data_IF_129901105524
#
_entry.id   IF_129901105524
#
_cell.length_a   1.000
_cell.length_b   1.000
_cell.length_c   1.000
_cell.angle_alpha   90.00
_cell.angle_beta   90.00
_cell.angle_gamma   90.00
#
_symmetry.space_group_name_H-M   'P 1'
#
loop_
_entity.id
_entity.type
_entity.pdbx_description
1 polymer ?
#
# COMPACT_ATOMS: atom_id res chain seq x y z
N UNK A 1 50.06 -0.49 -65.34
CA UNK A 1 49.33 -0.69 -65.24
C UNK A 1 49.18 -0.11 -63.32
N UNK A 2 48.41 0.29 -62.79
CA UNK A 2 47.96 0.65 -61.75
C UNK A 2 47.20 0.30 -61.00
N UNK A 3 47.43 -0.66 -59.29
CA UNK A 3 46.73 -1.29 -58.87
C UNK A 3 46.18 -0.54 -57.57
N UNK A 4 44.63 0.03 -57.77
CA UNK A 4 43.92 0.75 -56.82
C UNK A 4 43.54 -0.14 -55.61
N UNK A 5 44.13 0.04 -54.44
CA UNK A 5 43.74 -0.37 -52.85
C UNK A 5 42.24 0.57 -52.47
N UNK A 6 41.35 -0.72 -52.48
CA UNK A 6 39.71 -0.19 -51.67
C UNK A 6 40.70 -0.34 -49.98
N UNK A 7 40.72 1.07 -49.55
CA UNK A 7 40.17 0.12 -48.15
C UNK A 7 38.64 0.12 -47.70
N UNK A 8 38.42 -1.07 -46.80
CA UNK A 8 36.98 -0.94 -46.35
C UNK A 8 37.01 -0.40 -44.99
N UNK A 9 36.35 1.18 -44.71
CA UNK A 9 36.31 1.21 -43.39
C UNK A 9 35.22 0.79 -42.87
N UNK A 10 35.14 -0.17 -41.88
CA UNK A 10 33.81 -1.03 -41.20
C UNK A 10 33.41 0.13 -40.07
N UNK A 11 32.71 0.33 -40.29
CA UNK A 11 32.20 1.19 -38.86
C UNK A 11 31.15 0.10 -38.00
N UNK A 12 32.33 0.21 -37.12
CA UNK A 12 31.42 -0.34 -35.63
C UNK A 12 30.34 0.64 -35.30
N UNK A 13 28.97 -0.28 -35.56
CA UNK A 13 27.79 0.41 -35.08
C UNK A 13 27.57 -0.05 -33.41
N UNK A 14 27.90 0.38 -32.76
CA UNK A 14 27.82 0.43 -30.90
C UNK A 14 26.09 0.81 -31.12
N UNK A 15 25.64 -0.29 -31.31
CA UNK A 15 24.05 -0.75 -30.44
C UNK A 15 24.52 -0.30 -29.28
N UNK A 16 24.07 0.80 -28.11
CA UNK A 16 23.70 1.26 -27.17
C UNK A 16 22.20 0.53 -26.88
N UNK A 17 22.40 -0.64 -25.78
CA UNK A 17 21.83 -1.51 -26.14
C UNK A 17 20.89 -0.17 -24.40
N UNK A 18 19.78 0.36 -25.02
CA UNK A 18 18.90 0.87 -23.32
C UNK A 18 18.52 -0.21 -22.48
N UNK A 19 19.36 0.09 -21.62
CA UNK A 19 19.16 -1.02 -20.18
C UNK A 19 16.88 -1.15 -20.03
N UNK A 20 16.70 -1.54 -20.85
CA UNK A 20 14.95 -2.34 -20.47
C UNK A 20 15.33 -3.07 -19.31
N UNK A 21 14.40 -2.75 -18.15
CA UNK A 21 13.96 -3.37 -16.88
C UNK A 21 13.13 -4.68 -17.98
N UNK A 22 13.89 -5.28 -18.54
CA UNK A 22 13.08 -7.06 -18.87
C UNK A 22 12.59 -7.76 -17.74
N UNK A 23 11.49 -7.68 -17.54
CA UNK A 23 10.71 -8.83 -16.27
C UNK A 23 11.82 -10.42 -16.59
N UNK A 24 12.10 -10.77 -15.13
CA UNK A 24 12.50 -12.28 -15.24
C UNK A 24 12.18 -13.14 -16.41
N UNK A 25 12.89 -13.79 -16.96
CA UNK A 25 12.32 -15.23 -17.96
C UNK A 25 11.41 -16.23 -17.28
N UNK A 26 11.37 -15.89 -15.93
CA UNK A 26 10.13 -16.78 -15.13
C UNK A 26 9.32 -15.98 -14.20
N UNK A 27 8.47 -14.88 -14.80
CA UNK A 27 7.88 -14.09 -13.91
C UNK A 27 6.56 -14.34 -14.96
N UNK A 28 5.35 -14.24 -13.84
CA UNK A 28 4.46 -14.94 -14.35
C UNK A 28 3.58 -13.98 -15.60
N UNK A 29 3.05 -14.61 -16.27
CA UNK A 29 2.17 -14.26 -17.64
C UNK A 29 0.98 -13.76 -17.05
N UNK A 30 0.25 -12.45 -17.96
CA UNK A 30 -0.84 -11.74 -17.62
C UNK A 30 -1.76 -13.04 -17.26
N UNK A 31 -2.07 -13.86 -18.25
CA UNK A 31 -2.94 -14.89 -18.53
C UNK A 31 -3.04 -16.04 -16.78
N UNK A 32 -1.99 -16.46 -16.79
CA UNK A 32 -1.06 -17.10 -15.37
C UNK A 32 -2.00 -16.35 -14.28
N UNK A 33 -1.59 -15.44 -14.07
CA UNK A 33 -1.96 -14.73 -12.80
C UNK A 33 -3.45 -14.15 -12.92
N UNK A 34 -4.31 -13.86 -14.22
CA UNK A 34 -5.84 -13.79 -14.25
C UNK A 34 -6.32 -15.14 -13.45
N UNK A 35 -5.64 -16.69 -14.45
CA UNK A 35 -6.56 -17.79 -13.68
C UNK A 35 -6.25 -18.01 -12.20
N UNK A 36 -5.60 -17.02 -11.42
CA UNK A 36 -5.19 -17.19 -9.94
C UNK A 36 -6.34 -16.02 -9.29
N UNK A 37 -7.18 -15.21 -9.92
CA UNK A 37 -7.73 -14.17 -9.43
C UNK A 37 -9.29 -14.55 -9.23
N UNK A 38 -9.92 -14.18 -7.94
CA UNK A 38 -11.26 -14.64 -7.59
C UNK A 38 -12.17 -14.12 -8.89
N UNK A 39 -12.10 -13.34 -9.44
CA UNK A 39 -12.79 -12.27 -10.27
C UNK A 39 -11.64 -11.93 -11.14
N UNK A 40 -11.54 -12.86 -12.45
CA UNK A 40 -10.72 -12.08 -13.37
C UNK A 40 -10.81 -10.81 -13.70
N UNK A 41 -9.77 -9.98 -14.29
CA UNK A 41 -9.90 -8.66 -14.69
C UNK A 41 -10.15 -8.35 -16.33
N UNK A 42 -11.33 -7.48 -16.57
CA UNK A 42 -12.02 -7.51 -18.22
C UNK A 42 -12.57 -6.67 -18.44
N UNK A 43 -12.57 -6.39 -19.88
CA UNK A 43 -13.12 -4.86 -20.18
C UNK A 43 -12.40 -3.37 -20.16
N UNK A 44 -11.11 -3.70 -19.37
CA UNK A 44 -10.57 -2.40 -19.08
C UNK A 44 -10.61 -1.96 -17.53
N UNK A 45 -11.16 -3.07 -16.87
CA UNK A 45 -11.47 -3.31 -15.56
C UNK A 45 -10.78 -4.03 -14.60
N UNK A 46 -10.07 -3.60 -13.66
CA UNK A 46 -9.83 -4.66 -12.78
C UNK A 46 -10.78 -5.56 -12.07
N UNK A 47 -10.22 -7.14 -11.77
CA UNK A 47 -10.91 -7.96 -11.15
C UNK A 47 -11.20 -7.62 -9.52
N UNK A 48 -11.14 -8.80 -8.98
CA UNK A 48 -10.84 -9.36 -7.45
C UNK A 48 -9.78 -10.09 -7.57
N UNK A 49 -8.49 -9.91 -6.77
CA UNK A 49 -7.93 -11.21 -7.00
C UNK A 49 -8.19 -12.01 -5.70
N UNK A 50 -8.68 -11.10 -4.37
CA UNK A 50 -9.07 -12.13 -3.44
C UNK A 50 -10.27 -12.27 -3.21
N UNK A 51 -11.21 -13.31 -3.30
CA UNK A 51 -12.80 -13.15 -3.37
C UNK A 51 -12.95 -14.00 -1.79
N UNK A 52 -11.87 -14.38 -0.72
CA UNK A 52 -12.42 -15.08 -0.06
C UNK A 52 -12.28 -13.84 1.47
N UNK A 53 -11.30 -13.43 1.34
CA UNK A 53 -11.21 -12.56 2.43
C UNK A 53 -12.22 -11.25 2.82
N UNK A 54 -12.40 -10.53 1.26
CA UNK A 54 -12.66 -9.52 1.04
C UNK A 54 -13.91 -9.88 0.25
N UNK A 55 -15.39 -8.78 0.68
CA UNK A 55 -16.40 -9.01 -0.16
C UNK A 55 -16.18 -8.77 -1.48
N UNK A 56 -17.35 -9.57 -2.47
CA UNK A 56 -17.62 -9.61 -3.46
C UNK A 56 -18.81 -9.56 -4.23
N UNK A 57 -19.87 -9.21 -2.81
CA UNK A 57 -21.18 -8.38 -3.50
C UNK A 57 -21.73 -7.24 -2.18
N UNK A 58 -22.14 -6.56 -2.97
CA UNK A 58 -23.00 -5.29 -1.88
C UNK A 58 -23.52 -5.75 -0.73
N UNK A 59 -24.48 -6.93 -0.78
CA UNK A 59 -24.96 -7.32 0.69
C UNK A 59 -23.66 -8.03 1.34
N UNK A 60 -22.64 -8.88 0.98
CA UNK A 60 -21.36 -9.01 1.74
C UNK A 60 -20.85 -7.41 2.48
N UNK A 61 -20.42 -6.67 1.81
CA UNK A 61 -20.17 -5.28 2.13
C UNK A 61 -20.67 -4.43 3.20
N UNK A 62 -22.00 -4.51 2.84
CA UNK A 62 -22.88 -3.65 3.78
C UNK A 62 -23.30 -4.65 5.09
N UNK A 63 -22.85 -6.30 5.29
CA UNK A 63 -22.77 -6.71 6.48
C UNK A 63 -21.45 -7.07 7.31
N UNK A 64 -20.47 -6.95 6.25
CA UNK A 64 -19.00 -6.68 7.04
C UNK A 64 -18.99 -5.36 7.71
N UNK A 65 -19.79 -4.39 7.13
CA UNK A 65 -19.82 -2.96 7.50
C UNK A 65 -20.58 -2.29 8.58
N UNK A 66 -21.46 -3.31 8.70
CA UNK A 66 -22.29 -3.12 10.04
C UNK A 66 -21.97 -3.66 11.26
N UNK A 67 -21.48 -5.37 10.88
CA UNK A 67 -21.17 -5.81 11.77
C UNK A 67 -19.66 -4.68 12.61
N UNK A 68 -18.77 -4.43 11.66
CA UNK A 68 -17.60 -3.81 12.03
C UNK A 68 -17.61 -2.85 13.25
N UNK A 69 -19.04 -2.13 13.36
CA UNK A 69 -19.82 -1.51 14.19
C UNK A 69 -20.01 -1.73 15.75
N UNK A 70 -20.21 -3.33 15.52
CA UNK A 70 -20.72 -3.71 16.52
C UNK A 70 -19.74 -4.65 17.44
N UNK A 71 -19.76 -5.02 18.81
CA UNK A 71 -18.61 -5.73 19.89
C UNK A 71 -17.63 -4.63 19.88
N UNK A 72 -16.76 -5.48 20.53
CA UNK A 72 -15.57 -4.16 21.45
C UNK A 72 -14.46 -3.80 20.24
N UNK A 73 -14.23 -2.57 20.31
CA UNK A 73 -13.40 -2.04 19.22
C UNK A 73 -12.00 -2.37 19.54
N UNK A 74 -11.38 -1.82 18.12
CA UNK A 74 -9.74 -2.11 18.59
C UNK A 74 -9.14 -1.21 19.95
N UNK A 75 -8.09 -1.44 20.77
CA UNK A 75 -7.53 -0.98 21.21
C UNK A 75 -7.56 0.52 20.80
N UNK A 76 -7.43 2.06 21.36
CA UNK A 76 -7.55 2.98 21.04
C UNK A 76 -6.21 3.76 21.85
N UNK A 77 -5.45 4.20 20.69
CA UNK A 77 -3.84 4.65 21.20
C UNK A 77 -4.18 5.63 21.79
N UNK A 78 -4.88 6.53 20.55
CA UNK A 78 -4.93 8.26 20.29
C UNK A 78 -6.19 8.81 19.68
N UNK A 79 -6.38 10.24 20.30
CA UNK A 79 -7.66 10.25 19.78
C UNK A 79 -6.95 10.90 18.23
N UNK A 80 -8.28 10.83 16.91
CA UNK A 80 -8.09 11.24 15.84
C UNK A 80 -8.02 12.67 15.64
N UNK A 81 -6.79 13.08 15.00
CA UNK A 81 -6.95 14.92 14.51
C UNK A 81 -8.59 15.75 14.35
N UNK A 82 -8.45 16.09 15.11
CA UNK A 82 -9.86 17.33 14.85
C UNK A 82 -9.99 18.13 13.36
N UNK A 83 -8.82 18.47 12.32
CA UNK A 83 -8.80 18.98 11.31
C UNK A 83 -8.94 17.59 9.85
N UNK A 84 -8.47 18.11 8.45
CA UNK A 84 -8.44 17.34 7.66
C UNK A 84 -7.30 16.02 7.54
N UNK A 85 -7.61 14.79 7.13
CA UNK A 85 -6.90 13.89 7.51
C UNK A 85 -6.03 13.75 6.02
N UNK A 86 -4.78 13.90 5.59
CA UNK A 86 -4.27 13.96 4.65
C UNK A 86 -3.51 12.43 3.90
N UNK A 87 -4.05 11.66 5.03
CA UNK A 87 -2.89 10.52 4.98
C UNK A 87 -3.55 9.58 5.86
N UNK A 88 -3.80 8.23 5.80
CA UNK A 88 -3.64 7.21 6.70
C UNK A 88 -3.33 5.68 6.48
N UNK A 89 -2.79 5.08 7.33
CA UNK A 89 -2.21 3.75 7.65
C UNK A 89 -3.17 3.19 8.16
N UNK A 90 -3.43 1.71 7.13
CA UNK A 90 -4.59 1.19 7.06
C UNK A 90 -4.73 -0.18 6.80
N UNK A 91 -4.59 -1.16 7.69
CA UNK A 91 -4.68 -2.96 7.14
C UNK A 91 -4.76 -3.47 5.84
N UNK A 92 -4.57 -4.67 5.36
CA UNK A 92 -5.22 -5.17 4.04
C UNK A 92 -5.99 -6.26 4.31
N UNK A 93 -5.89 -6.88 5.72
CA UNK A 93 -5.95 -8.52 6.04
C UNK A 93 -7.63 -8.49 6.07
N UNK A 94 -7.87 -9.91 6.24
CA UNK A 94 -9.93 -10.47 5.90
C UNK A 94 -10.21 -9.33 6.65
N UNK A 95 -11.19 -8.98 6.22
CA UNK A 95 -12.54 -8.26 7.03
C UNK A 95 -12.83 -8.79 7.81
N UNK A 96 -13.10 -10.04 8.02
CA UNK A 96 -13.32 -10.85 9.34
C UNK A 96 -13.04 -10.60 10.60
N UNK A 97 -11.38 -9.95 10.45
CA UNK A 97 -10.18 -9.95 11.45
C UNK A 97 -9.97 -8.51 11.52
N UNK A 98 -9.56 -8.01 10.45
CA UNK A 98 -9.55 -6.38 10.47
C UNK A 98 -10.49 -5.78 10.02
N UNK A 99 -11.95 -5.80 9.98
CA UNK A 99 -13.15 -4.84 9.51
C UNK A 99 -13.59 -4.01 10.73
N UNK A 100 -12.34 -3.90 12.41
CA UNK A 100 -13.35 -2.88 13.02
C UNK A 100 -12.26 -1.85 13.36
N UNK A 101 -10.59 -2.23 12.51
CA UNK A 101 -9.83 -1.50 12.37
C UNK A 101 -10.00 -0.25 11.26
N UNK A 102 -10.44 -1.15 9.67
CA UNK A 102 -10.88 -0.36 8.87
C UNK A 102 -11.75 0.84 9.36
N UNK A 103 -12.75 0.47 9.85
CA UNK A 103 -13.55 1.27 10.46
C UNK A 103 -13.27 2.34 11.34
N UNK A 104 -11.84 2.15 12.40
CA UNK A 104 -11.44 2.81 13.14
C UNK A 104 -10.65 4.56 12.27
N UNK A 105 -10.28 3.85 11.48
CA UNK A 105 -9.64 4.77 10.79
C UNK A 105 -9.83 5.06 9.21
N UNK A 106 -10.23 4.65 8.36
CA UNK A 106 -11.09 4.91 6.90
C UNK A 106 -12.17 6.04 7.25
N UNK A 107 -12.67 5.81 8.07
CA UNK A 107 -14.03 7.24 8.16
C UNK A 107 -13.21 8.63 7.97
N UNK A 108 -12.31 8.97 8.77
CA UNK A 108 -11.65 9.85 8.88
C UNK A 108 -11.24 10.82 7.46
N UNK A 109 -10.94 9.70 6.10
CA UNK A 109 -10.55 10.01 5.05
C UNK A 109 -11.81 10.78 4.66
N UNK A 110 -12.11 11.91 4.06
CA UNK A 110 -12.93 12.74 4.02
C UNK A 110 -12.70 12.88 1.89
N UNK A 111 -11.69 12.80 1.62
CA UNK A 111 -11.44 13.19 0.20
C UNK A 111 -12.07 12.17 -0.70
N UNK A 112 -12.44 12.37 -2.00
CA UNK A 112 -12.51 12.13 -3.17
C UNK A 112 -12.23 11.42 -3.78
N UNK A 113 -10.63 11.77 -4.06
CA UNK A 113 -9.87 11.12 -4.86
C UNK A 113 -8.30 10.61 -4.44
N UNK A 114 -8.77 9.39 -4.11
CA UNK A 114 -7.70 8.56 -3.27
C UNK A 114 -6.34 7.90 -3.84
N UNK A 115 -5.19 8.27 -3.40
CA UNK A 115 -3.59 7.61 -3.96
C UNK A 115 -3.46 6.58 -2.81
N UNK A 116 -3.98 5.20 -3.22
CA UNK A 116 -3.29 4.53 -2.32
C UNK A 116 -2.35 3.86 -3.02
N UNK A 117 -1.43 3.59 -1.69
CA UNK A 117 0.00 3.10 -1.57
C UNK A 117 -0.04 1.36 -1.21
N UNK A 118 -0.25 0.89 -1.68
CA UNK A 118 -0.49 -0.84 -1.59
C UNK A 118 1.27 -1.28 -1.86
N UNK A 119 1.28 -2.68 -1.00
CA UNK A 119 2.43 -3.19 -0.91
C UNK A 119 2.31 -4.26 -2.20
N UNK A 120 3.67 -4.72 -2.99
CA UNK A 120 3.76 -5.30 -3.74
C UNK A 120 4.23 -6.62 -3.47
N UNK A 121 3.77 -7.72 -2.98
CA UNK A 121 4.42 -9.15 -1.90
C UNK A 121 4.41 -9.91 -3.45
N UNK A 122 3.84 -9.82 -4.33
CA UNK A 122 4.75 -10.71 -5.62
C UNK A 122 6.40 -10.02 -6.04
N UNK A 123 6.94 -8.81 -5.65
CA UNK A 123 8.03 -8.24 -6.11
C UNK A 123 9.35 -9.23 -6.84
N UNK A 124 9.48 -10.22 -5.69
CA UNK A 124 10.57 -11.31 -6.16
C UNK A 124 10.09 -12.14 -7.30
N UNK A 125 8.81 -12.27 -7.59
CA UNK A 125 8.29 -13.21 -8.89
C UNK A 125 8.47 -12.59 -10.23
N UNK A 126 7.97 -11.22 -9.96
CA UNK A 126 8.30 -10.35 -10.97
C UNK A 126 9.63 -9.71 -11.30
N UNK A 127 10.59 -9.64 -10.04
CA UNK A 127 11.66 -9.03 -10.81
C UNK A 127 11.73 -7.44 -9.78
N UNK A 128 10.27 -7.09 -9.98
CA UNK A 128 10.07 -5.60 -10.04
C UNK A 128 10.83 -5.07 -8.58
N UNK A 129 11.28 -3.44 -8.75
CA UNK A 129 12.30 -3.14 -7.76
C UNK A 129 12.69 -1.89 -8.57
N UNK A 130 13.10 -0.87 -7.38
CA UNK A 130 13.23 0.79 -7.66
C UNK A 130 12.24 1.46 -8.25
N UNK A 131 10.79 1.33 -8.29
CA UNK A 131 10.05 1.50 -8.95
C UNK A 131 8.48 1.96 -8.71
N UNK A 132 7.94 2.46 -9.38
CA UNK A 132 6.56 2.72 -8.26
C UNK A 132 5.65 2.32 -9.78
N UNK A 133 4.97 1.00 -9.16
CA UNK A 133 4.04 0.25 -9.87
C UNK A 133 2.35 0.53 -10.33
N UNK A 134 2.42 1.60 -11.49
CA UNK A 134 1.04 1.96 -11.53
C UNK A 134 -0.01 0.94 -12.81
N UNK A 135 -1.19 1.09 -12.27
CA UNK A 135 -2.27 0.08 -13.04
C UNK A 135 -2.90 0.45 -14.54
N UNK A 136 -2.69 -0.20 -15.40
CA UNK A 136 -3.50 0.34 -16.96
C UNK A 136 -4.61 0.52 -16.79
N UNK A 137 -5.63 0.36 -15.93
CA UNK A 137 -7.03 0.24 -15.89
C UNK A 137 -7.47 1.15 -15.95
N UNK A 138 -9.02 1.50 -16.33
CA UNK A 138 -10.19 2.54 -16.23
C UNK A 138 -10.60 2.58 -15.05
N UNK A 139 -10.96 1.86 -14.13
CA UNK A 139 -11.85 1.60 -13.39
C UNK A 139 -11.24 0.06 -12.53
N UNK A 140 -11.95 -0.06 -11.36
CA UNK A 140 -11.57 -1.40 -10.57
C UNK A 140 -13.10 -1.81 -10.14
N UNK A 141 -13.12 -3.24 -10.40
CA UNK A 141 -14.39 -4.20 -9.72
C UNK A 141 -14.29 -3.60 -7.76
N UNK A 142 -15.56 -3.42 -7.62
CA UNK A 142 -15.77 -3.62 -6.48
C UNK A 142 -17.23 -3.90 -6.18
N UNK A 143 -17.38 -4.57 -4.79
CA UNK A 143 -18.96 -4.88 -4.44
C UNK A 143 -20.26 -4.03 -4.45
N UNK A 144 -19.30 -2.45 -4.26
CA UNK A 144 -20.51 -1.78 -4.58
C UNK A 144 -20.86 -1.26 -5.90
N UNK A 145 -19.48 -1.86 -7.21
CA UNK A 145 -20.02 -1.52 -8.57
C UNK A 145 -18.34 -0.54 -8.70
N UNK A 146 -18.58 -0.48 -9.85
CA UNK A 146 -16.74 0.44 -10.30
C UNK A 146 -16.46 1.33 -10.23
N UNK A 147 -15.02 1.50 -9.04
CA UNK A 147 -14.26 2.51 -8.81
C UNK A 147 -13.39 2.96 -9.93
N UNK A 148 -13.76 4.47 -10.31
CA UNK A 148 -12.85 4.59 -11.39
C UNK A 148 -11.85 5.09 -10.93
N UNK A 149 -10.53 5.09 -11.87
CA UNK A 149 -9.29 5.55 -11.91
C UNK A 149 -9.31 7.04 -12.35
N UNK A 150 -8.86 6.97 -11.36
CA UNK A 150 -8.86 9.20 -11.43
C UNK A 150 -7.67 9.82 -12.87
N UNK A 151 -8.15 10.35 -13.48
CA UNK A 151 -7.35 11.32 -14.45
C UNK A 151 -6.05 11.57 -13.78
N UNK A 152 -5.98 11.67 -12.70
CA UNK A 152 -4.62 12.41 -11.56
C UNK A 152 -3.52 11.56 -11.74
N UNK A 153 -3.53 10.30 -12.36
CA UNK A 153 -2.47 9.17 -12.97
C UNK A 153 -1.74 9.95 -13.79
N UNK A 154 -2.52 9.93 -15.01
CA UNK A 154 -2.45 10.38 -16.12
C UNK A 154 -1.29 11.53 -15.76
N UNK A 155 -1.42 12.55 -14.97
CA UNK A 155 -1.26 13.97 -15.14
C UNK A 155 0.30 13.45 -13.81
N UNK A 156 0.15 12.39 -13.18
CA UNK A 156 1.56 11.85 -12.45
C UNK A 156 2.87 10.91 -13.84
N UNK A 157 1.86 10.25 -14.31
CA UNK A 157 2.50 9.65 -15.57
C UNK A 157 3.36 10.18 -16.44
N UNK A 158 2.42 11.41 -16.66
CA UNK A 158 2.95 12.32 -17.62
C UNK A 158 4.76 13.52 -17.17
N UNK A 159 4.82 13.50 -15.93
CA UNK A 159 5.62 14.55 -15.17
C UNK A 159 6.77 13.49 -14.56
N UNK A 160 6.11 12.41 -14.01
CA UNK A 160 7.53 11.09 -13.72
C UNK A 160 8.87 10.81 -14.60
N UNK A 161 9.41 10.86 -14.47
CA UNK A 161 10.39 10.03 -15.30
C UNK A 161 10.63 8.73 -15.54
N UNK A 162 10.51 8.13 -16.58
CA UNK A 162 10.01 6.88 -17.05
C UNK A 162 10.67 5.81 -16.41
N UNK A 163 12.03 6.20 -16.24
CA UNK A 163 12.81 4.84 -15.00
C UNK A 163 12.45 4.92 -13.42
N UNK A 164 11.09 5.73 -12.75
CA UNK A 164 10.29 5.58 -11.91
C UNK A 164 9.37 4.95 -11.81
N UNK A 165 8.91 4.48 -13.18
CA UNK A 165 7.44 4.26 -13.11
C UNK A 165 7.56 2.75 -14.06
N UNK A 166 6.50 1.78 -13.36
CA UNK A 166 6.19 0.61 -14.11
C UNK A 166 4.52 0.59 -14.39
N UNK A 167 3.61 0.44 -15.27
CA UNK A 167 2.36 -0.24 -15.27
C UNK A 167 2.22 -1.44 -16.13
N UNK A 168 1.62 -2.21 -15.08
CA UNK A 168 1.59 -3.41 -15.15
C UNK A 168 -0.07 -4.18 -14.39
N UNK A 169 -0.75 -4.50 -15.85
CA UNK A 169 -1.65 -5.35 -15.30
C UNK A 169 -1.34 -6.70 -14.59
N UNK A 170 -0.66 -7.61 -14.79
CA UNK A 170 -0.13 -8.55 -14.19
C UNK A 170 0.38 -8.43 -13.13
N UNK A 171 1.35 -7.46 -12.61
CA UNK A 171 1.41 -7.34 -11.22
C UNK A 171 0.44 -6.52 -10.13
N UNK A 172 -0.26 -5.79 -10.90
CA UNK A 172 -2.07 -5.44 -9.95
C UNK A 172 -2.59 -6.68 -10.39
N UNK A 173 -2.72 -7.26 -11.02
CA UNK A 173 -3.85 -8.55 -10.90
C UNK A 173 -3.30 -9.86 -10.12
N UNK A 174 -1.93 -9.27 -9.62
CA UNK A 174 -1.49 -10.65 -8.52
C UNK A 174 -1.49 -10.00 -7.40
N UNK A 175 -1.95 -8.79 -7.31
CA UNK A 175 -1.77 -7.84 -5.72
C UNK A 175 -3.48 -7.89 -5.31
N UNK A 176 -3.25 -7.72 -4.20
CA UNK A 176 -4.53 -7.79 -3.11
C UNK A 176 -4.47 -6.58 -1.89
N UNK A 177 -3.09 -6.02 -1.48
CA UNK A 177 -3.07 -4.94 -0.59
C UNK A 177 -3.72 -3.91 -0.71
N UNK A 178 -4.61 -3.87 -2.26
CA UNK A 178 -5.37 -2.34 -2.11
C UNK A 178 -6.57 -2.27 -2.42
N UNK A 179 -6.99 -3.84 -2.29
CA UNK A 179 -8.90 -4.47 -2.74
C UNK A 179 -9.24 -3.95 -1.59
N UNK A 180 -8.77 -4.02 -0.94
CA UNK A 180 -9.52 -4.32 0.81
C UNK A 180 -9.99 -2.72 1.57
N UNK A 181 -8.93 -2.04 0.82
CA UNK A 181 -9.15 -0.89 1.44
C UNK A 181 -10.08 0.24 -0.02
N UNK A 182 -10.20 0.19 -1.14
CA UNK A 182 -10.84 0.70 -2.07
C UNK A 182 -12.06 0.10 -1.94
N UNK A 183 -12.69 -1.43 -1.72
CA UNK A 183 -13.87 -1.94 -1.41
C UNK A 183 -14.58 -0.93 -0.11
N UNK A 184 -14.11 -0.94 0.83
CA UNK A 184 -14.01 -0.20 2.49
C UNK A 184 -14.47 1.60 1.74
N UNK A 185 -13.54 2.28 1.51
CA UNK A 185 -13.47 3.45 0.94
C UNK A 185 -14.74 3.73 0.17
N UNK A 186 -14.79 2.99 -1.02
CA UNK A 186 -16.06 2.46 -1.98
C UNK A 186 -17.49 2.71 -1.52
N UNK A 187 -17.65 2.02 -0.13
CA UNK A 187 -18.70 1.59 0.64
C UNK A 187 -18.99 3.08 1.57
N UNK A 188 -18.18 3.73 1.97
CA UNK A 188 -18.46 4.97 2.59
C UNK A 188 -18.39 6.17 1.96
N UNK A 189 -17.75 5.93 0.58
CA UNK A 189 -17.76 7.21 -0.71
C UNK A 189 -18.11 7.00 -1.70
N UNK A 190 -19.10 6.36 -2.18
CA UNK A 190 -20.08 5.95 -3.66
C UNK A 190 -18.97 6.77 -4.67
N UNK A 191 -19.29 8.15 -4.53
CA UNK A 191 -18.40 8.91 -5.67
C UNK A 191 -17.22 9.22 -5.36
N UNK A 192 -15.99 8.10 -4.84
CA UNK A 192 -14.63 8.32 -4.91
C UNK A 192 -14.32 7.73 -6.51
N UNK A 193 -12.66 8.51 -6.59
CA UNK A 193 -11.69 7.47 -7.70
C UNK A 193 -10.43 7.14 -6.88
N UNK A 194 -9.93 6.61 -7.52
CA UNK A 194 -8.68 5.93 -7.13
C UNK A 194 -7.34 6.70 -8.05
N UNK A 195 -5.82 6.75 -7.41
CA UNK A 195 -5.16 6.19 -8.00
C UNK A 195 -4.20 5.08 -7.32
N UNK A 196 -4.19 3.71 -7.89
CA UNK A 196 -3.12 2.76 -7.03
C UNK A 196 -2.15 2.25 -7.56
N UNK A 197 -0.79 2.45 -6.16
CA UNK A 197 0.26 2.42 -6.85
C UNK A 197 0.57 1.20 -5.51
N UNK A 198 1.11 0.50 -6.45
CA UNK A 198 2.08 -0.64 -5.92
C UNK A 198 3.19 -0.76 -5.42
N UNK A 199 4.00 -1.13 -3.80
CA UNK A 199 5.29 -0.75 -3.88
C UNK A 199 6.49 -1.85 -3.90
N UNK A 200 7.32 -2.03 -4.99
CA UNK A 200 8.17 -2.78 -4.60
C UNK A 200 9.20 -2.44 -3.16
N UNK A 201 10.08 -4.03 -3.37
CA UNK A 201 11.46 -3.22 -2.98
C UNK A 201 12.31 -2.04 -3.22
N UNK A 202 12.95 -1.39 -2.71
CA UNK A 202 13.85 -0.37 -2.28
C UNK A 202 14.25 0.06 -1.71
N UNK A 203 15.79 0.91 -1.53
CA UNK A 203 16.38 1.25 -0.61
C UNK A 203 15.81 2.70 -0.24
N UNK A 204 15.97 3.37 0.93
CA UNK A 204 15.67 4.29 1.61
C UNK A 204 16.51 5.85 0.81
N UNK A 205 17.35 5.82 0.05
CA UNK A 205 17.55 6.85 -0.98
C UNK A 205 16.93 6.49 -2.33
N UNK A 206 16.49 5.46 -2.98
CA UNK A 206 15.68 5.24 -3.89
C UNK A 206 14.26 5.82 -3.71
N UNK A 207 13.67 5.10 -2.54
CA UNK A 207 12.16 6.30 -1.87
C UNK A 207 12.36 7.71 -1.99
N UNK A 208 13.23 8.18 -1.30
CA UNK A 208 13.71 9.71 -1.28
C UNK A 208 13.48 10.22 -2.73
N UNK A 209 14.07 9.67 -3.74
CA UNK A 209 14.29 10.35 -5.18
C UNK A 209 13.44 9.96 -5.62
N UNK A 210 12.10 8.91 -5.32
CA UNK A 210 10.94 8.58 -5.81
C UNK A 210 9.86 9.86 -5.26
N UNK A 211 10.65 10.25 -4.11
CA UNK A 211 9.16 10.79 -3.13
C UNK A 211 9.49 12.42 -3.86
N UNK A 212 10.59 12.97 -3.92
CA UNK A 212 10.45 14.29 -4.31
C UNK A 212 10.29 14.29 -5.56
N UNK A 213 10.48 13.18 -6.98
CA UNK A 213 9.86 13.32 -8.04
C UNK A 213 8.25 13.61 -7.99
N UNK A 214 7.81 12.43 -7.15
CA UNK A 214 6.44 12.45 -7.02
C UNK A 214 5.36 13.43 -6.09
N UNK A 215 6.20 13.83 -5.35
CA UNK A 215 5.70 15.28 -4.67
C UNK A 215 5.62 16.26 -5.10
N UNK A 216 6.61 16.39 -5.92
CA UNK A 216 6.75 17.48 -6.92
C UNK A 216 5.66 17.44 -8.19
N UNK A 217 5.40 16.48 -8.94
CA UNK A 217 4.62 16.02 -9.69
C UNK A 217 3.10 16.52 -9.41
N UNK A 218 2.76 15.75 -7.66
CA UNK A 218 1.53 15.75 -7.05
C UNK A 218 1.38 17.10 -7.18
N UNK A 219 1.93 18.29 -6.01
CA UNK A 219 1.42 19.29 -5.57
C UNK A 219 1.43 19.90 -7.10
N UNK A 220 2.09 19.82 -8.36
CA UNK A 220 1.67 20.99 -9.26
C UNK A 220 0.09 20.41 -9.87
N UNK A 221 0.08 18.78 -10.05
CA UNK A 221 -1.11 18.50 -10.66
C UNK A 221 -2.26 19.39 -9.22
N UNK A 222 -2.11 19.45 -8.16
CA UNK A 222 -3.04 19.44 -7.44
C UNK A 222 -3.21 20.78 -7.52
N UNK A 223 -2.40 22.04 -7.69
CA UNK A 223 -2.22 23.09 -7.42
C UNK A 223 -3.53 23.55 -9.21
N UNK A 224 -2.63 22.89 -10.40
CA UNK A 224 -3.58 23.16 -11.74
C UNK A 224 -5.11 22.77 -11.70
N UNK A 225 -5.74 21.84 -10.73
CA UNK A 225 -6.67 21.73 -10.57
C UNK A 225 -7.69 21.96 -9.73
N UNK A 226 -7.27 22.93 -8.51
CA UNK A 226 -7.33 23.41 -7.51
C UNK A 226 -7.77 23.02 -6.34
N UNK A 227 -7.05 21.33 -6.62
CA UNK A 227 -7.44 20.81 -5.04
C UNK A 227 -6.32 20.75 -3.74
N UNK A 228 -7.21 20.25 -2.49
CA UNK A 228 -6.74 20.57 -1.83
C UNK A 228 -6.30 19.38 -0.74
N UNK A 229 -5.00 18.77 -0.53
CA UNK A 229 -4.88 17.50 0.06
C UNK A 229 -5.79 17.73 1.67
N UNK A 230 -6.03 16.39 2.02
CA UNK A 230 -7.26 16.53 2.53
C UNK A 230 -8.58 16.94 2.68
N UNK A 231 -8.83 17.85 2.07
CA UNK A 231 -9.86 17.73 1.28
C UNK A 231 -10.79 16.84 0.20
N UNK A 232 -10.12 17.26 -0.72
CA UNK A 232 -10.16 16.78 -2.23
C UNK A 232 -9.41 15.47 -2.19
N UNK A 233 -8.49 15.51 -2.48
CA UNK A 233 -7.21 14.03 -2.20
C UNK A 233 -6.40 13.71 -0.86
N UNK A 234 -6.59 12.43 -0.37
CA UNK A 234 -5.88 12.06 0.22
C UNK A 234 -4.84 10.65 0.08
N UNK A 235 -4.15 10.06 0.98
CA UNK A 235 -3.23 9.37 0.58
C UNK A 235 -3.24 7.95 1.66
N UNK A 236 -3.63 7.08 1.28
CA UNK A 236 -3.55 6.00 2.08
C UNK A 236 -2.20 4.74 1.81
N UNK A 237 -2.59 4.46 3.13
CA UNK A 237 -1.25 3.74 2.92
C UNK A 237 -1.55 2.18 3.75
N UNK A 238 -1.39 1.30 2.99
CA UNK A 238 -2.18 -0.26 3.10
C UNK A 238 -0.88 -1.12 3.76
N UNK A 239 -1.40 -1.30 4.79
CA UNK A 239 0.16 -2.65 5.71
C UNK A 239 -0.53 -2.90 6.77
N UNK A 240 -0.67 -4.40 6.71
CA UNK A 240 -0.46 -4.93 7.81
C UNK A 240 0.69 -4.84 9.11
N UNK A 241 0.62 -5.63 10.24
CA UNK A 241 1.55 -5.58 10.94
C UNK A 241 2.41 -6.94 11.31
N UNK A 242 3.06 -7.02 11.98
CA UNK A 242 3.95 -8.27 12.32
C UNK A 242 2.34 -9.75 11.78
N UNK A 243 3.54 -10.23 10.95
CA UNK A 243 3.31 -11.70 10.88
C UNK A 243 3.80 -12.72 11.16
N UNK A 244 3.11 -13.23 12.21
CA UNK A 244 3.96 -14.10 13.67
C UNK A 244 3.39 -15.58 13.12
N UNK A 245 4.24 -16.48 13.04
CA UNK A 245 4.18 -18.09 13.17
C UNK A 245 5.18 -18.46 12.02
N UNK A 246 5.20 -19.98 12.63
CA UNK A 246 6.54 -20.73 11.62
C UNK A 246 6.08 -20.55 9.91
N UNK A 247 4.87 -20.69 9.50
CA UNK A 247 4.18 -20.16 7.70
C UNK A 247 4.72 -19.05 7.51
N UNK A 248 5.26 -18.41 8.27
CA UNK A 248 6.02 -16.57 7.86
C UNK A 248 7.19 -16.55 8.01
N UNK A 249 7.84 -17.71 8.82
CA UNK A 249 9.05 -18.25 8.79
C UNK A 249 9.98 -16.61 9.69
N UNK A 250 8.72 -16.46 10.80
CA UNK A 250 9.23 -15.26 11.79
C UNK A 250 8.04 -15.72 13.36
N UNK A 251 9.71 -15.69 14.13
CA UNK A 251 8.93 -16.13 15.71
C UNK A 251 10.23 -16.07 16.53
N UNK A 252 10.27 -14.54 16.84
CA UNK A 252 11.22 -13.96 16.77
C UNK A 252 11.71 -14.20 18.42
N UNK A 253 10.08 -14.35 19.81
CA UNK A 253 9.56 -14.83 20.69
C UNK A 253 9.31 -16.35 20.90
N UNK A 254 10.09 -17.58 20.07
CA UNK A 254 9.31 -18.24 20.42
C UNK A 254 7.91 -18.87 19.59
N UNK A 255 7.87 -20.20 19.66
CA UNK A 255 7.12 -20.47 18.48
C UNK A 255 5.76 -20.14 18.65
N UNK A 256 5.34 -19.94 19.29
CA UNK A 256 3.82 -18.87 20.06
C UNK A 256 3.47 -19.15 21.26
N UNK A 257 2.36 -18.86 21.68
CA UNK A 257 1.59 -18.90 22.96
C UNK A 257 1.43 -17.51 23.42
N UNK A 258 0.76 -17.33 24.76
CA UNK A 258 0.40 -16.32 25.42
C UNK A 258 1.59 -15.30 25.18
N UNK A 259 3.07 -15.88 25.95
CA UNK A 259 4.20 -14.43 25.99
C UNK A 259 4.55 -14.45 24.79
N UNK A 260 5.13 -15.00 23.51
CA UNK A 260 5.37 -14.87 22.36
C UNK A 260 3.76 -13.99 21.78
N UNK A 261 3.01 -14.22 21.97
CA UNK A 261 1.57 -13.49 21.48
C UNK A 261 1.87 -11.72 22.27
N UNK A 262 2.32 -11.96 22.94
CA UNK A 262 2.12 -10.79 23.89
C UNK A 262 3.38 -9.48 23.87
N UNK A 263 4.53 -10.13 23.51
CA UNK A 263 6.13 -9.60 23.46
C UNK A 263 5.42 -8.93 21.63
N UNK A 264 5.42 -9.83 20.81
CA UNK A 264 5.17 -9.52 19.15
C UNK A 264 4.06 -8.19 19.64
N UNK A 265 3.36 -8.15 20.42
CA UNK A 265 2.04 -6.75 19.97
C UNK A 265 2.57 -5.57 20.77
N UNK A 266 3.22 -6.27 22.04
CA UNK A 266 4.27 -4.92 22.64
C UNK A 266 5.33 -4.26 21.26
N UNK A 267 5.87 -4.98 20.92
CA UNK A 267 6.80 -4.59 20.05
C UNK A 267 5.79 -3.86 18.38
N UNK A 268 4.83 -4.06 18.31
CA UNK A 268 4.36 -3.71 17.10
C UNK A 268 3.49 -2.03 17.77
N UNK A 269 2.83 -2.13 19.03
CA UNK A 269 2.71 -1.16 19.36
C UNK A 269 3.61 0.04 19.53
N UNK A 270 4.84 -0.47 20.00
CA UNK A 270 6.17 0.39 20.36
C UNK A 270 6.36 1.17 18.92
N UNK A 271 5.94 -0.04 17.91
CA UNK A 271 6.81 0.65 16.82
C UNK A 271 5.92 1.73 16.12
N UNK A 272 4.44 1.52 15.94
CA UNK A 272 3.45 2.38 15.95
C UNK A 272 3.08 3.69 16.77
N UNK A 273 3.49 3.27 17.60
CA UNK A 273 3.53 5.41 18.42
C UNK A 273 5.00 5.73 18.41
N UNK A 274 5.69 5.54 18.04
CA UNK A 274 7.30 5.69 17.64
C UNK A 274 7.18 6.52 16.63
N UNK A 275 8.06 5.59 15.16
CA UNK A 275 8.54 6.94 14.23
C UNK A 275 7.00 6.96 13.77
N UNK A 276 6.56 6.30 13.28
CA UNK A 276 4.92 6.87 12.16
C UNK A 276 4.03 7.84 13.14
N UNK A 277 4.50 7.92 14.44
CA UNK A 277 3.90 8.74 15.36
C UNK A 277 4.50 10.63 15.75
N UNK A 278 3.60 11.26 15.94
CA UNK A 278 4.00 12.91 16.80
C UNK A 278 4.45 13.51 14.82
N UNK A 279 5.10 14.74 14.92
CA UNK A 279 5.86 15.24 14.25
C UNK A 279 6.48 14.46 13.31
N UNK A 280 6.32 14.47 12.03
CA UNK A 280 7.19 13.52 11.22
C UNK A 280 8.07 14.10 10.39
N UNK A 281 9.57 13.90 10.29
CA UNK A 281 11.28 14.11 9.98
C UNK A 281 11.49 12.80 9.05
N UNK A 282 12.05 13.44 7.87
CA UNK A 282 13.17 12.60 7.18
C UNK A 282 13.57 11.52 8.31
N UNK A 283 14.54 11.60 9.70
CA UNK A 283 14.97 11.23 10.70
C UNK A 283 14.18 9.63 11.57
N UNK A 284 12.97 10.42 11.37
CA UNK A 284 11.75 9.05 11.85
C UNK A 284 11.39 8.41 10.76
N UNK A 285 11.32 9.02 9.52
CA UNK A 285 11.34 7.97 8.23
C UNK A 285 12.48 7.11 7.79
N UNK A 286 13.58 7.35 8.34
CA UNK A 286 14.82 6.35 8.26
C UNK A 286 14.57 5.61 9.63
N UNK A 287 14.56 5.94 10.71
CA UNK A 287 14.13 4.85 11.71
C UNK A 287 13.18 3.94 11.56
N UNK A 288 12.07 4.24 10.99
CA UNK A 288 10.97 3.29 10.33
C UNK A 288 11.49 2.12 9.24
N UNK A 289 12.31 2.75 8.36
CA UNK A 289 12.83 2.22 7.28
C UNK A 289 13.74 1.05 8.06
N UNK A 290 14.80 1.46 8.82
CA UNK A 290 15.51 0.44 9.85
C UNK A 290 15.30 -0.55 10.59
N UNK A 291 14.19 -0.42 11.50
CA UNK A 291 12.85 -1.04 11.85
C UNK A 291 12.48 -2.00 10.88
N UNK A 292 12.22 -1.82 9.88
CA UNK A 292 11.53 -3.08 9.12
C UNK A 292 13.01 -3.41 8.21
N UNK A 293 13.68 -3.17 8.02
CA UNK A 293 14.79 -3.97 6.51
C UNK A 293 16.18 -3.57 7.02
N UNK A 294 16.89 -4.71 6.74
CA UNK A 294 18.40 -4.04 6.63
C UNK A 294 18.74 -2.87 5.46
N UNK A 295 19.48 -2.44 6.17
CA UNK A 295 19.78 -1.12 5.08
C UNK A 295 20.49 -1.22 4.41
N UNK A 296 21.41 -2.43 4.42
CA UNK A 296 22.52 -2.37 3.45
C UNK A 296 21.95 -3.89 2.44
N UNK A 297 20.69 -4.57 2.90
CA UNK A 297 20.02 -5.72 1.87
C UNK A 297 18.72 -5.15 1.92
N UNK A 298 18.08 -4.22 1.36
CA UNK A 298 16.18 -4.22 1.91
C UNK A 298 15.62 -4.78 2.21
N UNK A 299 15.84 -6.22 1.05
CA UNK A 299 15.18 -7.62 0.40
C UNK A 299 15.08 -8.37 1.76
N UNK A 300 15.97 -7.75 2.83
CA UNK A 300 15.99 -8.97 4.16
C UNK A 300 15.67 -7.86 5.12
N UNK A 301 14.43 -8.54 5.24
CA UNK A 301 13.32 -7.64 6.25
C UNK A 301 13.45 -8.18 8.02
N UNK A 302 13.63 -7.20 8.65
CA UNK A 302 13.99 -7.64 9.82
C UNK A 302 12.29 -7.71 11.05
N UNK A 303 11.54 -7.44 10.53
CA UNK A 303 10.29 -7.35 10.65
C UNK A 303 9.39 -7.71 9.76
N UNK A 304 8.11 -8.48 9.88
CA UNK A 304 7.21 -8.88 8.87
C UNK A 304 6.09 -7.87 8.54
N UNK A 305 6.58 -6.55 9.07
CA UNK A 305 5.44 -5.69 8.54
C UNK A 305 5.04 -5.76 6.90
N UNK A 306 3.73 -6.09 6.48
CA UNK A 306 4.13 -6.50 4.97
C UNK A 306 4.98 -4.82 3.64
N UNK A 307 3.88 -3.71 4.69
CA UNK A 307 3.90 -2.49 4.10
C UNK A 307 5.38 -1.75 4.56
N UNK A 308 6.88 -2.65 4.88
CA UNK A 308 8.20 -2.20 4.82
C UNK A 308 8.50 -1.18 4.09
N UNK A 309 8.27 -1.04 2.59
CA UNK A 309 8.00 0.10 1.63
C UNK A 309 7.49 1.24 1.29
N UNK A 310 6.10 0.62 1.15
CA UNK A 310 5.03 1.54 1.36
C UNK A 310 4.66 2.38 2.37
N UNK A 311 5.19 1.90 3.98
CA UNK A 311 5.12 2.83 4.79
C UNK A 311 5.87 4.32 5.05
N UNK A 312 7.25 3.86 4.27
CA UNK A 312 7.87 4.95 4.24
C UNK A 312 8.06 5.66 3.62
N UNK A 313 7.83 5.38 2.42
CA UNK A 313 7.43 5.65 0.91
C UNK A 313 6.31 6.88 1.21
N UNK A 314 5.23 6.39 1.82
CA UNK A 314 4.12 7.48 1.63
C UNK A 314 4.27 7.97 3.33
N UNK A 315 4.60 8.17 4.01
CA UNK A 315 5.21 9.04 4.98
C UNK A 315 6.56 10.08 4.56
N UNK A 316 7.33 9.83 3.77
CA UNK A 316 8.44 10.74 2.92
C UNK A 316 7.23 11.35 1.79
N UNK A 317 6.48 11.18 1.02
CA UNK A 317 5.55 11.80 0.16
C UNK A 317 4.67 12.46 1.06
N UNK A 318 4.27 11.91 2.62
CA UNK A 318 2.96 12.89 3.25
C UNK A 318 4.45 14.42 3.67
N UNK A 319 5.28 14.00 4.03
CA UNK A 319 6.20 15.05 4.33
C UNK A 319 6.79 16.18 3.52
N UNK A 320 6.92 15.66 2.28
CA UNK A 320 7.44 16.43 1.40
C UNK A 320 6.00 17.49 1.16
N UNK A 321 5.34 16.93 0.61
CA UNK A 321 4.05 18.22 0.30
C UNK A 321 3.34 18.98 1.80
N UNK A 322 4.03 18.37 3.27
CA UNK A 322 3.80 19.24 4.10
C UNK A 322 4.77 19.91 4.20
N UNK A 323 6.03 19.81 3.68
CA UNK A 323 7.30 20.98 3.54
C UNK A 323 6.61 21.96 2.29
N UNK A 324 5.90 21.44 1.40
CA UNK A 324 5.93 22.25 -0.05
C UNK A 324 4.89 23.28 0.57
N UNK A 325 4.13 22.84 1.30
CA UNK A 325 2.49 24.03 1.82
C UNK A 325 3.30 24.93 3.10
N UNK A 326 4.70 25.03 3.13
CA UNK A 326 5.23 25.56 4.64
C UNK A 326 4.49 24.66 5.87
N UNK A 327 3.99 23.79 6.30
CA UNK A 327 3.42 23.01 7.43
C UNK A 327 4.35 22.24 7.72
N UNK A 328 4.14 21.53 9.29
CA UNK A 328 4.37 20.02 9.66
C UNK A 328 3.51 19.12 9.35
N UNK A 329 3.89 17.65 9.07
CA UNK A 329 2.97 16.31 8.80
C UNK A 329 3.10 16.50 10.41
N UNK A 330 2.14 15.87 10.82
CA UNK A 330 2.03 15.14 12.20
C UNK A 330 1.41 13.87 11.81
N UNK A 331 1.59 12.62 12.67
CA UNK A 331 0.94 11.37 12.55
C UNK A 331 0.69 11.33 13.91
N UNK A 332 -0.97 10.56 14.33
CA UNK A 332 -2.10 10.06 15.11
C UNK A 332 -1.84 8.19 15.18
N UNK A 333 -1.27 7.70 16.18
CA UNK A 333 -1.56 5.83 15.81
C UNK A 333 -2.76 6.22 16.35
N UNK A 334 -3.68 5.28 15.95
CA UNK A 334 -5.01 5.37 16.18
C UNK A 334 -5.43 4.15 17.22
N UNK A 335 -5.25 3.50 16.39
CA UNK A 335 -5.61 1.54 17.00
C UNK A 335 -4.74 0.34 16.53
N UNK A 336 -4.63 -0.23 17.01
CA UNK A 336 -4.07 -1.71 16.90
C UNK A 336 -4.96 -2.80 17.36
N UNK A 337 -5.01 -3.69 16.58
CA UNK A 337 -5.54 -4.48 17.04
C UNK A 337 -5.10 -5.90 16.43
N UNK A 338 -5.54 -7.58 16.61
CA UNK A 338 -5.09 -8.55 15.72
C UNK A 338 -5.94 -9.41 15.42
N UNK A 339 -5.61 -10.55 14.68
CA UNK A 339 -6.84 -11.59 14.02
C UNK A 339 -6.97 -12.32 15.33
N UNK A 340 -6.19 -12.38 16.72
CA UNK A 340 -6.49 -13.17 17.85
C UNK A 340 -6.92 -12.41 18.50
N UNK A 341 -6.90 -11.16 18.46
CA UNK A 341 -7.16 -10.18 19.61
C UNK A 341 -8.84 -10.21 20.18
N UNK A 342 -9.88 -10.64 19.18
CA UNK A 342 -10.53 -10.47 18.83
C UNK A 342 -11.83 -11.61 18.18
N UNK A 343 -12.58 -11.54 18.66
CA UNK A 343 -13.67 -12.41 17.69
C UNK A 343 -13.85 -12.23 16.17
N UNK A 344 -13.62 -13.01 15.74
CA UNK A 344 -14.17 -12.73 13.85
C UNK A 344 -15.56 -11.47 13.84
N UNK A 345 -15.52 -11.23 12.85
CA UNK A 345 -17.03 -10.61 12.41
C UNK A 345 -17.99 -12.17 12.05
N UNK A 346 -19.08 -11.62 13.07
CA UNK A 346 -19.95 -12.97 12.94
C UNK A 346 -20.89 -12.98 11.55
N UNK A 347 -20.29 -13.15 10.34
CA UNK A 347 -21.13 -12.81 9.11
C UNK A 347 -21.62 -14.02 9.03
N UNK A 348 -23.31 -14.39 8.48
CA UNK A 348 -23.80 -15.11 7.85
C UNK A 348 -23.78 -15.31 6.43
N UNK A 349 -23.86 -14.62 5.63
CA UNK A 349 -23.83 -14.34 4.24
C UNK A 349 -22.51 -15.24 3.53
N UNK A 350 -23.13 -16.30 2.72
CA UNK A 350 -21.72 -17.26 2.10
C UNK A 350 -20.49 -16.48 1.08
N UNK A 351 -19.14 -16.85 1.03
CA UNK A 351 -18.64 -16.53 0.10
C UNK A 351 -17.88 -15.18 0.87
N UNK A 352 -18.23 -14.65 1.92
CA UNK A 352 -16.91 -13.93 2.83
C UNK A 352 -16.34 -14.91 3.97
N UNK A 353 -14.97 -15.05 4.34
CA UNK A 353 -14.55 -15.83 5.28
C UNK A 353 -13.44 -15.53 5.43
N UNK A 354 -12.29 -16.19 6.15
CA UNK A 354 -10.71 -16.25 6.39
C UNK A 354 -9.90 -16.87 5.23
N UNK A 355 -9.07 -16.19 5.11
CA UNK A 355 -7.76 -16.65 3.90
C UNK A 355 -6.87 -17.34 4.95
N UNK A 356 -6.67 -17.48 6.06
CA UNK A 356 -6.00 -18.93 6.99
C UNK A 356 -6.60 -18.18 8.86
N UNK A 357 -6.67 -19.59 9.18
CA UNK A 357 -7.14 -19.64 10.73
C UNK A 357 -6.32 -18.93 11.32
N UNK A 358 -6.54 -17.90 12.26
CA UNK A 358 -5.64 -17.42 13.21
C UNK A 358 -5.73 -18.15 15.19
N UNK A 359 -4.47 -18.37 15.58
CA UNK A 359 -4.03 -18.72 16.77
C UNK A 359 -3.17 -17.55 17.11
N UNK A 360 -2.51 -18.67 19.03
CA UNK A 360 -1.58 -17.79 19.68
C UNK A 360 -0.02 -18.18 18.67
N UNK A 361 0.01 -18.92 17.91
CA UNK A 361 0.85 -19.93 17.22
C UNK A 361 1.08 -19.27 15.63
N UNK A 362 -0.15 -18.31 15.01
CA UNK A 362 0.29 -17.99 13.74
C UNK A 362 -1.00 -16.68 13.40
N UNK A 363 -0.73 -15.47 13.48
CA UNK A 363 -1.45 -14.31 13.70
C UNK A 363 -0.88 -13.00 13.45
N UNK A 364 -1.87 -12.24 12.90
CA UNK A 364 -1.26 -10.81 12.04
C UNK A 364 -1.78 -9.82 13.13
N UNK A 365 -1.10 -8.79 13.10
CA UNK A 365 -1.34 -7.56 13.55
C UNK A 365 -1.86 -6.61 12.62
N UNK A 366 -3.05 -5.64 13.42
CA UNK A 366 -3.53 -4.41 12.77
C UNK A 366 -3.26 -2.86 12.62
N UNK A 367 -1.94 -2.18 12.24
CA UNK A 367 -2.14 -0.74 12.74
C UNK A 367 -3.09 0.43 11.98
N UNK A 368 -3.71 0.98 12.53
CA UNK A 368 -3.94 2.17 12.45
C UNK A 368 -3.70 3.69 12.93
N UNK A 369 -3.55 4.77 11.47
CA UNK A 369 -2.49 5.94 12.01
C UNK A 369 -3.42 6.70 10.94
N UNK A 370 -3.47 7.87 11.74
CA UNK A 370 -4.07 9.15 10.54
C UNK A 370 -2.76 10.30 10.71
N UNK A 371 -2.73 10.56 9.58
CA UNK A 371 -1.71 12.11 9.61
C UNK A 371 -2.42 13.53 8.85
N UNK A 372 -1.92 14.55 9.47
CA UNK A 372 -2.54 15.57 8.47
C UNK A 372 -1.33 16.58 9.13
N UNK A 373 -1.55 17.84 8.31
CA UNK A 373 -0.87 18.92 8.37
C UNK A 373 -1.02 19.78 9.74
N UNK A 374 0.03 19.99 10.80
CA UNK A 374 0.01 21.00 11.43
C UNK A 374 0.94 22.64 11.10
N UNK A 375 -0.08 23.79 11.67
CA UNK A 375 1.35 24.93 11.74
C UNK A 375 2.29 24.71 11.94
N UNK A 376 2.95 25.04 11.53
CA UNK A 376 4.57 25.80 12.39
C UNK A 376 4.27 26.40 13.43
N UNK A 377 4.47 26.48 14.80
CA UNK A 377 4.71 27.31 15.16
C UNK A 377 5.72 28.30 15.34
#
# INVERSE_FOLDING_TARGET
MRSLLFLALAAVVLSVRAGGTGEPSDAPTLDQVRKGMGLPSQGGVRGQKDAVGFASTAPQMAEAWSLSALGPAPDTLEKAPGGPVWGALCPHDDYLYAGRVYRAVLPLVKARHIIVLGVFHGWRKFGAKDALVFDPYRAWRSPDGEVPVSSLREDLLAHLPKEDVVQSAAMHDSEHSVEAVVYWLKHQTPDMDIVPIIVPVMDLNRMRTLTAHLGTALASSLDARGWVLGRDVAIVISSDAVHYGPDFNYTPHGEGGVEAYTNACAGDRTLLTGPPAGTMTAAKVQQAFEAFCDPKDPAQYRLTWCGRYCIPLGLLLLEKLASVQGTTLQGWPLAYATSVGWPQLPVKRPGLGVTAPSNLYHFVGYPAAAYAARKRE
#
